data_IF_349175461893
#
_entry.id   IF_349175461893
#
_cell.length_a   1.000
_cell.length_b   1.000
_cell.length_c   1.000
_cell.angle_alpha   90.00
_cell.angle_beta   90.00
_cell.angle_gamma   90.00
#
_symmetry.space_group_name_H-M   'P 1'
#
loop_
_entity.id
_entity.type
_entity.pdbx_description
1 polymer ?
#
# COMPACT_ATOMS: atom_id res chain seq x y z
N UNK A 1 -2.01 8.80 -17.62
CA UNK A 1 -1.06 8.66 -16.82
C UNK A 1 -0.43 7.48 -16.49
N UNK A 2 -1.38 6.52 -15.98
CA UNK A 2 -0.79 5.26 -15.33
C UNK A 2 0.21 4.14 -16.43
N UNK A 3 -1.08 4.41 -17.92
CA UNK A 3 0.19 3.52 -18.71
C UNK A 3 1.58 4.29 -18.90
N UNK A 4 1.80 5.80 -18.89
CA UNK A 4 3.03 6.32 -18.58
C UNK A 4 4.16 5.36 -17.53
N UNK A 5 3.72 5.66 -16.54
CA UNK A 5 4.17 4.79 -15.50
C UNK A 5 4.60 3.27 -15.33
N UNK A 6 3.33 2.55 -15.97
CA UNK A 6 3.59 0.77 -15.75
C UNK A 6 4.50 0.44 -16.69
N UNK A 7 4.21 1.44 -18.44
CA UNK A 7 4.90 1.15 -20.04
C UNK A 7 6.67 1.00 -19.19
N UNK A 8 6.97 2.39 -18.53
CA UNK A 8 7.97 2.46 -18.25
C UNK A 8 8.75 1.96 -16.96
N UNK A 9 8.23 1.36 -16.14
CA UNK A 9 8.42 0.46 -15.64
C UNK A 9 8.78 -0.74 -16.09
N UNK A 10 7.75 -1.24 -16.97
CA UNK A 10 8.41 -2.67 -17.58
C UNK A 10 9.50 -2.58 -18.15
N UNK A 11 9.67 -1.53 -19.22
CA UNK A 11 11.05 -1.43 -19.85
C UNK A 11 11.94 -1.22 -18.79
N UNK A 12 12.02 -0.39 -17.94
CA UNK A 12 13.44 0.07 -17.32
C UNK A 12 13.49 -0.98 -15.81
N UNK A 13 12.25 -1.69 -15.56
CA UNK A 13 12.98 -2.97 -14.16
C UNK A 13 12.79 -4.02 -15.07
N UNK A 14 11.86 -4.55 -16.02
CA UNK A 14 11.66 -5.74 -16.20
C UNK A 14 10.79 -6.50 -16.18
N UNK A 15 9.75 -7.29 -16.21
CA UNK A 15 8.64 -7.57 -16.05
C UNK A 15 8.77 -8.67 -15.04
N UNK A 16 10.50 -9.27 -14.54
CA UNK A 16 10.43 -10.38 -13.37
C UNK A 16 10.46 -9.32 -12.28
N UNK A 17 11.24 -7.52 -12.52
CA UNK A 17 11.23 -7.61 -11.23
C UNK A 17 10.18 -7.67 -9.75
N UNK A 18 11.12 -7.70 -9.09
CA UNK A 18 10.62 -7.76 -7.44
C UNK A 18 11.16 -7.07 -6.68
N UNK A 19 9.94 -6.68 -5.90
CA UNK A 19 10.48 -5.17 -4.45
C UNK A 19 10.43 -6.79 -3.82
N UNK A 20 11.65 -5.62 -2.23
CA UNK A 20 11.99 -6.74 -1.21
C UNK A 20 11.55 -6.48 0.09
N UNK A 21 10.71 -6.76 0.78
CA UNK A 21 10.33 -6.40 2.22
C UNK A 21 11.16 -7.40 3.05
N UNK A 22 11.65 -6.57 3.89
CA UNK A 22 12.85 -7.20 4.66
C UNK A 22 12.44 -7.13 5.68
N UNK A 23 12.46 -8.08 6.64
CA UNK A 23 12.57 -8.17 8.10
C UNK A 23 13.98 -8.44 8.95
N UNK A 24 14.20 -7.50 10.31
CA UNK A 24 15.82 -7.73 10.45
C UNK A 24 15.72 -7.45 12.27
N UNK A 25 16.33 -8.43 12.61
CA UNK A 25 16.76 -8.28 14.14
C UNK A 25 18.07 -7.24 14.71
N UNK A 26 17.54 -6.95 15.90
CA UNK A 26 18.51 -6.03 16.44
C UNK A 26 18.37 -6.65 18.37
N UNK A 27 19.07 -7.74 18.26
CA UNK A 27 18.99 -8.78 19.22
C UNK A 27 19.41 -9.49 19.41
N UNK A 28 19.18 -10.86 20.56
CA UNK A 28 19.87 -12.18 20.28
C UNK A 28 18.01 -12.82 20.27
N UNK A 29 18.38 -13.64 19.22
CA UNK A 29 17.28 -14.87 19.40
C UNK A 29 17.89 -15.94 20.25
N UNK A 30 16.94 -16.55 21.04
CA UNK A 30 16.88 -17.74 22.02
C UNK A 30 15.96 -17.93 22.40
N UNK A 31 15.73 -19.67 22.14
CA UNK A 31 14.46 -20.65 22.22
C UNK A 31 13.57 -19.71 21.89
N UNK A 32 13.31 -19.38 20.55
CA UNK A 32 11.91 -18.68 20.35
C UNK A 32 11.95 -17.32 20.27
N UNK A 33 12.76 -16.38 20.81
CA UNK A 33 12.65 -15.52 22.07
C UNK A 33 13.66 -14.49 21.36
N UNK A 34 13.30 -13.42 20.64
CA UNK A 34 13.40 -12.19 20.40
C UNK A 34 13.90 -11.19 21.63
N UNK A 35 15.30 -11.18 22.24
CA UNK A 35 15.57 -10.20 23.12
C UNK A 35 16.20 -8.73 22.19
N UNK A 36 15.05 -7.99 22.14
CA UNK A 36 15.34 -6.69 21.07
C UNK A 36 14.17 -6.44 20.32
N UNK A 37 14.64 -6.00 18.83
CA UNK A 37 13.86 -4.69 18.30
C UNK A 37 13.91 -6.04 16.97
N UNK A 38 12.65 -5.92 16.76
CA UNK A 38 12.21 -6.27 15.63
C UNK A 38 11.98 -5.18 14.15
N UNK A 39 12.64 -5.39 13.00
CA UNK A 39 12.50 -3.71 12.09
C UNK A 39 12.41 -4.59 10.89
N UNK A 40 11.27 -4.07 10.52
CA UNK A 40 10.39 -4.10 9.19
C UNK A 40 10.84 -2.88 8.30
N UNK A 41 11.68 -3.35 7.39
CA UNK A 41 12.37 -2.32 6.18
C UNK A 41 11.46 -2.77 4.80
N UNK A 42 10.75 -1.62 4.47
CA UNK A 42 9.65 -1.32 3.06
C UNK A 42 10.52 -1.80 1.78
N UNK A 43 10.39 -1.89 1.13
CA UNK A 43 10.65 -2.21 -0.08
C UNK A 43 10.29 -1.64 -1.14
N UNK A 44 9.28 -0.86 -0.72
CA UNK A 44 8.25 -0.03 -1.70
C UNK A 44 7.20 -1.23 -2.38
N UNK A 45 6.77 -1.99 -1.94
CA UNK A 45 5.89 -3.34 -2.37
C UNK A 45 5.11 -2.37 -2.99
N UNK A 46 3.92 -2.37 -4.08
CA UNK A 46 2.74 -1.84 -4.01
C UNK A 46 1.56 -2.85 -3.85
N UNK A 47 1.75 -4.21 -3.46
CA UNK A 47 0.91 -5.40 -3.95
C UNK A 47 1.38 -5.89 -2.26
N UNK A 48 1.72 -5.54 -1.73
CA UNK A 48 1.96 -6.40 -0.66
C UNK A 48 0.43 -6.29 0.71
N UNK A 49 -0.69 -7.17 0.22
CA UNK A 49 -1.83 -7.17 0.59
C UNK A 49 -1.85 -8.34 1.65
N UNK A 50 -3.16 -8.09 2.60
CA UNK A 50 -3.38 -8.70 3.77
C UNK A 50 -2.66 -10.17 3.97
N UNK A 51 -2.80 -10.94 2.75
CA UNK A 51 -2.47 -12.56 2.88
C UNK A 51 -1.38 -12.14 1.81
N UNK A 52 -0.18 -11.46 2.01
CA UNK A 52 1.24 -11.61 1.49
C UNK A 52 1.76 -11.03 2.47
N UNK A 53 1.37 -10.10 3.71
CA UNK A 53 1.71 -9.89 5.13
C UNK A 53 1.52 -10.77 5.47
N UNK A 54 0.56 -11.83 5.68
CA UNK A 54 0.67 -12.72 7.21
C UNK A 54 1.62 -13.66 6.19
N UNK A 55 1.49 -14.18 5.02
CA UNK A 55 3.24 -15.11 4.54
C UNK A 55 4.14 -14.67 5.35
N UNK A 56 4.60 -13.65 4.84
CA UNK A 56 5.54 -12.72 5.79
C UNK A 56 5.75 -13.17 7.10
N UNK A 57 4.81 -12.82 7.90
CA UNK A 57 5.30 -13.14 9.23
C UNK A 57 4.78 -14.44 9.54
N UNK A 58 4.29 -15.73 8.70
CA UNK A 58 4.27 -17.00 8.88
C UNK A 58 5.87 -17.39 8.63
N UNK A 59 6.94 -16.86 7.92
CA UNK A 59 8.33 -16.91 7.18
C UNK A 59 9.01 -16.38 8.25
N UNK A 60 8.21 -15.29 8.94
CA UNK A 60 9.51 -14.89 10.22
C UNK A 60 9.28 -16.07 11.39
N UNK A 61 8.17 -16.36 11.49
CA UNK A 61 7.85 -17.78 12.64
C UNK A 61 8.42 -18.96 11.63
N UNK A 62 8.09 -19.62 11.22
CA UNK A 62 9.16 -20.60 10.69
C UNK A 62 10.38 -20.95 10.75
N UNK A 63 11.07 -19.29 10.53
CA UNK A 63 12.49 -18.83 11.14
C UNK A 63 12.74 -19.07 12.61
N UNK A 64 11.78 -19.30 13.10
CA UNK A 64 12.11 -19.50 14.41
C UNK A 64 11.54 -18.27 15.59
N UNK A 65 11.21 -17.57 15.24
CA UNK A 65 10.53 -16.18 15.87
C UNK A 65 9.44 -16.37 16.15
N UNK A 66 8.99 -16.28 17.65
CA UNK A 66 7.69 -16.77 18.35
C UNK A 66 7.40 -15.78 19.45
N UNK A 67 8.56 -14.83 20.15
CA UNK A 67 8.21 -13.87 20.92
C UNK A 67 8.86 -13.08 20.42
N UNK A 68 8.31 -11.62 21.04
CA UNK A 68 9.39 -10.60 20.39
C UNK A 68 9.49 -9.51 21.64
N UNK A 69 10.30 -9.42 22.59
CA UNK A 69 11.11 -8.55 23.68
C UNK A 69 11.23 -7.76 23.32
N UNK A 70 10.90 -6.58 22.66
CA UNK A 70 11.37 -4.94 22.77
C UNK A 70 10.10 -4.40 21.13
N UNK A 71 10.51 -3.81 20.24
CA UNK A 71 9.41 -3.27 19.75
C UNK A 71 8.96 -3.17 18.20
N UNK A 72 8.38 -3.24 17.70
CA UNK A 72 8.38 -3.35 16.07
C UNK A 72 8.96 -1.84 15.51
N UNK A 73 10.25 -1.48 14.78
CA UNK A 73 10.58 -0.66 14.46
C UNK A 73 10.20 -0.69 12.76
N UNK A 74 9.92 0.60 12.64
CA UNK A 74 9.09 0.77 10.40
C UNK A 74 10.19 1.49 10.00
N UNK A 75 10.40 0.86 9.29
CA UNK A 75 12.12 1.49 8.13
C UNK A 75 11.19 1.38 6.76
N UNK A 76 10.58 3.03 6.66
CA UNK A 76 10.00 3.73 5.39
C UNK A 76 10.78 4.63 5.07
N UNK A 77 12.06 4.25 4.74
CA UNK A 77 13.01 5.53 4.42
C UNK A 77 13.38 5.79 3.52
N UNK A 78 13.21 3.99 2.98
CA UNK A 78 13.00 4.24 0.98
C UNK A 78 12.36 5.66 0.04
N UNK A 79 11.87 6.06 1.15
CA UNK A 79 10.80 7.21 0.15
C UNK A 79 10.64 8.92 1.42
N UNK A 80 10.82 9.39 0.35
CA UNK A 80 11.00 10.69 1.13
C UNK A 80 9.85 11.56 1.57
N UNK A 81 9.40 11.09 3.02
CA UNK A 81 7.97 11.02 3.53
C UNK A 81 7.36 12.78 3.44
N UNK A 82 8.68 13.45 3.78
CA UNK A 82 8.04 14.96 3.42
C UNK A 82 7.42 15.23 1.77
N UNK A 83 8.54 14.53 0.85
CA UNK A 83 8.09 14.91 -0.07
C UNK A 83 6.86 14.19 -0.81
N UNK A 84 6.24 13.37 0.20
CA UNK A 84 4.90 12.87 -0.01
C UNK A 84 4.00 12.81 0.88
N UNK A 85 4.24 13.96 1.85
CA UNK A 85 2.91 14.54 2.72
C UNK A 85 1.87 15.17 1.87
N UNK A 86 1.85 15.27 0.43
CA UNK A 86 0.85 16.22 0.21
C UNK A 86 -0.88 16.32 0.62
N UNK A 87 -1.56 17.12 0.36
CA UNK A 87 -3.01 17.15 0.50
C UNK A 87 -3.60 16.34 -0.50
N UNK A 88 -5.06 15.68 -0.06
CA UNK A 88 -5.76 15.57 -0.85
C UNK A 88 -6.55 16.84 -2.16
N UNK A 89 -6.28 16.18 -3.40
CA UNK A 89 -7.02 17.35 -4.47
C UNK A 89 -8.22 17.56 -4.45
N UNK A 90 -9.14 16.78 -3.85
CA UNK A 90 -10.64 16.95 -3.38
C UNK A 90 -11.44 17.25 -1.90
N UNK A 91 -10.22 17.45 -1.32
CA UNK A 91 -10.57 17.44 0.36
C UNK A 91 -11.01 16.08 0.86
N UNK A 92 -11.08 15.23 0.14
CA UNK A 92 -12.10 13.89 1.17
C UNK A 92 -10.43 12.97 1.64
N UNK A 93 -9.94 13.49 2.72
CA UNK A 93 -8.65 12.96 3.34
C UNK A 93 -8.80 11.20 3.21
N UNK A 94 -10.37 11.12 3.65
CA UNK A 94 -10.35 9.02 4.17
C UNK A 94 -10.58 8.60 3.10
N UNK A 95 -10.96 9.05 2.21
CA UNK A 95 -11.34 8.20 0.49
C UNK A 95 -10.20 7.13 0.62
N UNK A 96 -9.68 5.45 -0.13
CA UNK A 96 -9.05 4.65 -0.11
C UNK A 96 -8.36 5.17 -1.52
N UNK A 97 -8.96 5.70 -2.22
CA UNK A 97 -8.23 6.03 -3.84
C UNK A 97 -7.62 7.68 -3.57
N UNK A 98 -7.12 8.19 -2.40
CA UNK A 98 -6.51 9.24 -1.67
C UNK A 98 -5.56 8.79 -1.04
N UNK A 99 -4.88 7.43 -0.63
CA UNK A 99 -3.77 6.62 -0.21
C UNK A 99 -2.65 7.15 -0.48
N UNK A 100 -2.28 8.01 0.45
CA UNK A 100 -0.50 8.42 0.31
C UNK A 100 -0.24 7.40 0.09
N UNK A 101 1.23 6.90 -0.87
CA UNK A 101 2.07 6.09 -1.08
C UNK A 101 3.35 5.71 -0.21
N UNK A 102 3.60 4.72 0.63
CA UNK A 102 4.80 4.00 1.38
C UNK A 102 5.29 3.19 1.12
N UNK A 103 6.77 3.54 1.64
CA UNK A 103 7.63 2.13 1.43
C UNK A 103 7.28 0.64 2.19
N UNK A 104 6.33 1.08 3.03
CA UNK A 104 5.56 -0.11 3.49
C UNK A 104 4.50 -0.05 3.23
N UNK A 105 3.61 0.02 2.31
CA UNK A 105 2.33 0.05 1.79
C UNK A 105 1.82 -1.85 2.30
N UNK A 106 2.04 -1.68 3.40
CA UNK A 106 0.92 -2.74 4.36
C UNK A 106 -1.06 -2.49 3.65
N UNK A 107 -1.57 -4.01 2.81
CA UNK A 107 -2.88 -3.74 2.42
C UNK A 107 -3.45 -2.46 2.52
N UNK A 108 -2.68 -1.82 1.01
CA UNK A 108 -3.00 0.04 0.73
C UNK A 108 -3.43 0.73 2.08
N UNK A 109 -3.24 0.15 2.91
CA UNK A 109 -3.58 1.10 4.40
C UNK A 109 -5.29 1.41 4.61
N UNK A 110 -6.00 1.07 3.80
CA UNK A 110 -7.52 0.78 3.63
C UNK A 110 -8.00 -0.38 4.64
N UNK A 111 -9.09 0.35 5.08
CA UNK A 111 -9.54 -0.86 6.36
C UNK A 111 -11.22 -0.76 5.35
N UNK A 112 -12.25 -1.81 5.23
CA UNK A 112 -13.46 -1.65 5.02
C UNK A 112 -14.01 -2.41 6.76
N UNK A 113 -15.37 -1.03 6.71
CA UNK A 113 -16.11 -1.12 7.57
C UNK A 113 -17.13 -2.06 6.70
N UNK A 114 -17.86 -3.02 7.39
CA UNK A 114 -19.02 -3.76 6.89
C UNK A 114 -20.23 -3.58 7.70
N UNK A 115 -21.31 -2.78 7.82
CA UNK A 115 -22.20 -2.55 8.10
C UNK A 115 -23.36 -3.23 7.85
N UNK A 116 -23.86 -4.44 8.79
CA UNK A 116 -24.82 -5.57 8.79
C UNK A 116 -25.58 -5.30 9.75
N UNK A 117 -26.96 -6.22 9.58
CA UNK A 117 -27.82 -6.79 10.66
C UNK A 117 -27.40 -7.58 11.54
N UNK A 118 -27.46 -7.68 12.41
CA UNK A 118 -26.76 -8.74 13.89
C UNK A 118 -28.30 -8.24 14.70
N UNK A 119 -29.04 -9.48 15.01
CA UNK A 119 -30.70 -9.49 15.22
C UNK A 119 -31.27 -8.34 15.34
N UNK A 120 -31.71 -7.47 16.17
CA UNK A 120 -32.42 -6.07 16.23
C UNK A 120 -31.50 -4.84 15.99
N UNK A 121 -30.22 -5.22 16.00
CA UNK A 121 -29.39 -4.22 15.42
C UNK A 121 -28.63 -3.62 14.18
N UNK A 122 -27.75 -3.19 13.89
CA UNK A 122 -26.51 -2.77 13.05
C UNK A 122 -25.38 -3.06 13.86
N UNK A 123 -24.60 -3.98 13.37
CA UNK A 123 -23.11 -4.08 13.82
C UNK A 123 -22.59 -3.73 12.54
N UNK A 124 -21.08 -3.62 13.13
CA UNK A 124 -19.67 -2.65 12.45
C UNK A 124 -18.76 -3.55 12.52
N UNK A 125 -18.41 -4.34 11.28
CA UNK A 125 -17.30 -5.11 11.28
C UNK A 125 -16.16 -4.45 10.75
N UNK A 126 -14.70 -4.65 11.00
CA UNK A 126 -13.32 -4.15 10.24
C UNK A 126 -12.95 -5.41 9.71
N UNK A 127 -12.39 -5.21 8.67
CA UNK A 127 -11.02 -5.89 7.79
C UNK A 127 -10.09 -4.94 7.44
N UNK A 128 -9.12 -5.28 7.13
CA UNK A 128 -8.81 -6.32 8.50
C UNK A 128 -8.68 -6.04 9.72
N UNK A 129 -8.43 -6.59 11.09
CA UNK A 129 -8.25 -6.42 12.12
C UNK A 129 -7.12 -5.56 12.23
N UNK A 130 -7.07 -4.40 13.17
CA UNK A 130 -6.36 -3.75 13.72
C UNK A 130 -6.04 -3.56 15.10
N UNK A 131 -5.60 -3.56 15.71
CA UNK A 131 -5.36 -3.14 17.63
C UNK A 131 -5.59 -1.64 17.47
N UNK A 132 -4.71 -1.23 16.70
CA UNK A 132 -4.46 -0.01 16.86
C UNK A 132 -5.98 1.30 16.41
N UNK A 133 -7.38 0.05 16.14
CA UNK A 133 -8.42 1.03 15.28
C UNK A 133 -9.99 0.61 16.24
N UNK A 134 -10.01 1.66 16.95
CA UNK A 134 -11.07 1.35 18.18
C UNK A 134 -12.59 1.94 16.94
N UNK A 135 -13.63 1.20 16.98
CA UNK A 135 -14.98 1.47 16.24
C UNK A 135 -15.90 1.96 17.28
N UNK A 136 -17.00 3.02 16.94
CA UNK A 136 -17.89 3.35 18.11
C UNK A 136 -19.19 3.37 16.74
N UNK A 137 -19.67 2.38 17.72
CA UNK A 137 -21.01 2.03 16.92
C UNK A 137 -22.09 2.76 17.35
N UNK A 138 -22.48 4.01 16.63
CA UNK A 138 -23.96 4.50 17.16
C UNK A 138 -24.84 4.57 16.10
N UNK A 139 -25.05 3.47 15.42
CA UNK A 139 -26.32 3.06 14.07
C UNK A 139 -26.81 2.52 14.17
N UNK A 140 -28.14 3.18 13.97
CA UNK A 140 -29.43 2.47 14.23
C UNK A 140 -30.56 2.14 13.17
N UNK A 141 -31.28 0.54 13.19
CA UNK A 141 -31.89 0.20 12.22
C UNK A 141 -33.43 1.32 11.89
N UNK A 142 -33.44 1.73 10.80
CA UNK A 142 -34.68 2.32 10.13
C UNK A 142 -35.71 1.44 9.87
N UNK A 143 -36.59 0.94 10.46
CA UNK A 143 -37.97 0.56 9.89
C UNK A 143 -38.30 1.14 7.85
N UNK A 144 -38.57 -0.21 7.66
CA UNK A 144 -38.92 0.45 6.17
C UNK A 144 -38.22 -0.58 4.70
N UNK A 145 -38.94 -0.26 3.41
CA UNK A 145 -38.16 -0.90 2.86
C UNK A 145 -36.75 -0.18 2.09
N UNK A 146 -35.96 -0.67 1.18
CA UNK A 146 -34.48 0.01 0.90
C UNK A 146 -35.39 0.46 -0.07
N UNK A 147 -35.42 2.39 0.42
CA UNK A 147 -35.96 3.16 -0.96
C UNK A 147 -34.09 3.76 -1.53
N UNK A 148 -32.87 2.95 -1.78
CA UNK A 148 -31.53 3.33 -2.14
C UNK A 148 -30.76 4.54 -1.67
N UNK A 149 -31.35 4.49 -0.35
CA UNK A 149 -30.69 5.50 0.85
C UNK A 149 -28.69 5.05 1.67
N UNK A 150 -27.93 5.21 0.43
CA UNK A 150 -27.09 4.86 1.04
C UNK A 150 -26.21 6.26 1.82
N UNK A 151 -27.28 6.93 1.98
CA UNK A 151 -26.37 8.32 2.80
C UNK A 151 -27.03 7.98 4.39
N UNK A 152 -27.48 7.02 4.95
CA UNK A 152 -28.11 7.27 6.05
C UNK A 152 -26.90 7.41 7.64
N UNK A 153 -25.94 6.64 7.00
CA UNK A 153 -24.96 6.25 7.75
C UNK A 153 -23.88 7.49 7.66
N UNK A 154 -23.04 8.22 8.83
CA UNK A 154 -22.25 8.87 8.54
C UNK A 154 -20.93 8.18 9.53
N UNK A 155 -20.11 8.54 8.91
CA UNK A 155 -18.47 8.19 9.83
C UNK A 155 -17.46 9.37 9.73
N UNK A 156 -16.94 9.86 11.27
CA UNK A 156 -16.48 10.45 11.55
C UNK A 156 -15.04 9.67 12.28
N UNK A 157 -14.24 10.28 12.03
CA UNK A 157 -12.70 10.22 12.54
C UNK A 157 -12.82 11.39 13.98
N UNK A 158 -13.40 10.49 14.86
CA UNK A 158 -13.09 11.17 16.15
C UNK A 158 -11.83 11.29 17.24
N UNK A 159 -10.75 10.98 16.76
CA UNK A 159 -9.93 10.94 17.53
C UNK A 159 -8.91 10.04 16.72
N UNK A 160 -7.55 10.81 16.41
CA UNK A 160 -6.17 9.92 15.31
C UNK A 160 -4.88 11.23 16.34
N UNK A 161 -4.58 9.91 17.53
CA UNK A 161 -3.52 10.14 18.31
C UNK A 161 -2.06 8.96 17.51
N UNK A 162 -0.97 8.68 18.39
CA UNK A 162 0.01 8.06 17.39
C UNK A 162 -0.19 6.59 17.40
N UNK A 163 -0.95 6.34 18.25
CA UNK A 163 -1.12 4.94 18.94
C UNK A 163 -2.33 4.58 18.64
N UNK A 164 -3.74 4.99 18.83
CA UNK A 164 -5.13 4.67 18.70
C UNK A 164 -5.94 6.13 17.61
N UNK A 165 -6.43 5.55 16.54
CA UNK A 165 -7.29 6.03 15.82
C UNK A 165 -8.70 5.60 16.37
N UNK A 166 -9.94 6.34 16.38
CA UNK A 166 -11.41 6.44 16.91
C UNK A 166 -12.33 6.56 15.69
N UNK A 167 -13.01 5.85 14.88
CA UNK A 167 -13.86 5.84 14.38
C UNK A 167 -15.37 5.40 14.41
N UNK A 168 -16.01 6.66 14.72
CA UNK A 168 -17.63 6.98 15.33
C UNK A 168 -18.64 6.57 13.88
N UNK A 169 -19.56 5.49 13.56
CA UNK A 169 -20.26 5.34 12.92
C UNK A 169 -21.64 5.60 13.52
N UNK A 170 -22.52 6.58 13.00
CA UNK A 170 -23.65 7.65 13.40
C UNK A 170 -24.93 7.42 12.13
N UNK A 171 -26.11 7.50 12.77
CA UNK A 171 -27.31 7.70 11.82
C UNK A 171 -28.06 6.38 11.63
N UNK A 172 -29.01 6.36 10.70
CA UNK A 172 -30.01 5.42 10.79
C UNK A 172 -29.95 4.59 9.55
N UNK A 173 -30.05 3.49 9.15
CA UNK A 173 -30.18 2.73 7.95
C UNK A 173 -31.12 1.25 8.07
N UNK A 174 -31.71 1.21 6.98
CA UNK A 174 -32.99 -0.26 6.48
C UNK A 174 -32.18 -1.19 7.10
N UNK A 175 -32.09 -2.19 7.34
CA UNK A 175 -31.83 -3.54 7.58
C UNK A 175 -32.34 -4.67 6.19
N UNK A 176 -33.14 -4.19 5.74
CA UNK A 176 -33.75 -4.14 4.21
C UNK A 176 -32.79 -4.52 2.78
N UNK A 177 -31.73 -2.98 3.06
CA UNK A 177 -30.60 -2.97 2.10
C UNK A 177 -29.76 -3.87 2.09
N UNK A 178 -29.43 -4.80 3.20
CA UNK A 178 -28.36 -5.52 3.71
C UNK A 178 -27.62 -5.07 3.89
N UNK A 179 -25.91 -5.82 3.77
CA UNK A 179 -24.69 -5.28 3.97
C UNK A 179 -24.07 -4.21 3.11
N UNK A 180 -23.94 -3.38 4.10
CA UNK A 180 -23.35 -1.60 3.20
C UNK A 180 -21.50 -1.79 3.85
N UNK A 181 -21.00 -1.43 2.85
CA UNK A 181 -19.25 -1.43 2.72
C UNK A 181 -19.13 -0.12 2.29
N UNK A 182 -17.88 -0.14 3.12
CA UNK A 182 -17.24 1.40 3.19
C UNK A 182 -15.92 0.68 3.54
N UNK A 183 -14.87 1.27 2.81
CA UNK A 183 -13.85 1.24 2.10
C UNK A 183 -12.97 2.69 2.37
N UNK A 184 -12.04 2.90 3.81
CA UNK A 184 -11.52 3.84 3.93
C UNK A 184 -10.43 3.90 4.44
N UNK A 185 -9.25 4.79 4.03
CA UNK A 185 -8.03 5.56 4.36
C UNK A 185 -8.42 5.86 5.99
N UNK A 186 -8.19 5.18 7.44
CA UNK A 186 -8.47 5.71 8.69
C UNK A 186 -7.40 6.05 9.41
N UNK A 187 -6.36 4.94 9.66
CA UNK A 187 -5.31 5.29 9.85
C UNK A 187 -4.16 5.59 9.07
N UNK A 188 -3.00 6.74 9.40
CA UNK A 188 -2.12 6.55 9.45
C UNK A 188 -1.07 5.43 9.02
N UNK A 189 -0.31 5.64 8.11
CA UNK A 189 0.12 4.80 7.96
C UNK A 189 1.33 3.54 8.69
N UNK A 190 1.96 4.03 9.42
CA UNK A 190 2.77 3.33 10.55
C UNK A 190 1.34 2.64 11.36
N UNK A 191 0.97 3.59 12.22
CA UNK A 191 -0.50 2.82 12.59
C UNK A 191 -1.50 1.60 12.12
N UNK A 192 -1.17 1.77 11.32
CA UNK A 192 -2.25 0.58 9.81
C UNK A 192 -1.28 -0.62 10.38
N UNK A 193 0.62 0.03 9.58
CA UNK A 193 1.34 -1.58 9.77
C UNK A 193 1.38 -1.92 10.84
N UNK A 194 1.62 -1.32 12.27
CA UNK A 194 1.54 -2.02 13.52
C UNK A 194 0.51 -2.33 13.70
N UNK A 195 -0.85 -2.36 13.42
CA UNK A 195 -2.06 -2.29 13.96
C UNK A 195 -2.16 -4.00 12.56
N UNK A 196 -1.94 -3.89 11.92
CA UNK A 196 -2.04 -5.47 10.93
C UNK A 196 -0.99 -6.36 11.35
N UNK A 197 0.01 -6.61 11.69
CA UNK A 197 0.95 -6.87 11.82
C UNK A 197 0.75 -7.28 13.48
N UNK A 198 0.70 -6.74 14.71
CA UNK A 198 0.17 -7.24 15.55
C UNK A 198 -1.22 -8.18 15.55
N UNK A 199 -2.12 -8.13 15.01
CA UNK A 199 -2.89 -8.71 14.66
C UNK A 199 -3.45 -10.13 14.59
N UNK A 200 -2.55 -10.10 13.34
CA UNK A 200 -1.83 -11.38 12.28
C UNK A 200 -1.24 -12.07 13.30
N UNK A 201 0.13 -11.13 13.58
CA UNK A 201 1.02 -12.01 14.58
C UNK A 201 0.50 -13.00 15.62
N UNK A 202 -0.35 -12.37 16.91
CA UNK A 202 -1.18 -12.92 17.75
C UNK A 202 -1.79 -14.13 16.68
N UNK A 203 -2.67 -13.61 16.10
CA UNK A 203 -3.49 -14.50 15.62
C UNK A 203 -2.82 -16.15 14.94
N UNK A 204 -1.73 -15.68 14.88
CA UNK A 204 -0.75 -16.87 14.15
C UNK A 204 0.47 -17.15 15.22
N UNK A 205 -0.30 -16.84 16.57
CA UNK A 205 0.50 -17.70 18.15
C UNK A 205 2.11 -16.73 18.52
N UNK A 206 2.13 -15.61 17.93
CA UNK A 206 3.11 -15.08 17.84
C UNK A 206 2.90 -14.46 18.83
N UNK A 207 3.86 -13.37 19.46
CA UNK A 207 3.53 -12.31 21.23
C UNK A 207 4.59 -11.28 21.18
N UNK A 208 4.37 -9.74 21.02
CA UNK A 208 5.17 -9.01 21.18
C UNK A 208 4.70 -8.04 22.62
N UNK A 209 5.81 -7.83 23.46
CA UNK A 209 5.63 -7.04 24.29
C UNK A 209 5.72 -5.67 24.57
N UNK A 210 6.57 -4.80 23.30
CA UNK A 210 7.11 -3.36 22.89
C UNK A 210 5.70 -3.13 22.52
N UNK A 211 6.04 -1.17 21.78
CA UNK A 211 5.12 -0.67 20.81
C UNK A 211 5.88 -1.03 19.58
N UNK A 212 5.68 0.51 18.72
CA UNK A 212 6.07 0.51 17.73
C UNK A 212 6.68 1.84 17.68
N UNK A 213 7.95 2.29 16.48
CA UNK A 213 8.42 3.31 16.49
C UNK A 213 9.33 3.23 15.39
N UNK A 214 8.96 4.89 14.63
CA UNK A 214 9.98 4.84 13.16
C UNK A 214 11.22 4.56 13.38
N UNK A 215 11.77 4.22 12.80
CA UNK A 215 13.61 4.15 12.74
C UNK A 215 13.94 3.59 11.55
N UNK A 216 15.23 3.45 11.22
CA UNK A 216 15.80 3.21 9.70
C UNK A 216 16.70 1.61 10.96
N UNK A 217 17.13 1.07 9.44
CA UNK A 217 17.77 -0.34 9.85
C UNK A 217 19.14 -0.31 10.64
N UNK A 218 19.27 -0.73 12.26
CA UNK A 218 20.49 -0.53 12.43
C UNK A 218 21.59 -1.09 11.80
N UNK A 219 22.66 -0.48 11.80
CA UNK A 219 24.42 -1.01 11.56
C UNK A 219 23.93 -2.86 11.80
N UNK A 220 24.09 -2.90 13.12
CA UNK A 220 24.17 -4.14 13.91
C UNK A 220 23.33 -5.24 13.59
N UNK A 221 22.07 -4.61 12.90
CA UNK A 221 20.92 -5.04 13.12
C UNK A 221 21.20 -6.48 11.57
N UNK A 222 20.69 -7.54 11.85
CA UNK A 222 20.60 -9.12 11.08
C UNK A 222 19.57 -9.28 10.40
N UNK A 223 19.69 -9.00 9.03
CA UNK A 223 18.93 -9.79 7.76
C UNK A 223 18.09 -10.90 8.18
N UNK A 224 16.56 -11.15 8.59
CA UNK A 224 16.63 -12.04 9.09
C UNK A 224 15.43 -12.71 8.07
N UNK A 225 14.58 -12.08 7.49
CA UNK A 225 13.43 -12.57 6.45
C UNK A 225 13.80 -11.61 5.32
N UNK A 226 13.91 -12.01 4.03
CA UNK A 226 13.81 -11.17 2.83
C UNK A 226 12.95 -11.87 1.87
N UNK A 227 11.85 -11.12 1.89
CA UNK A 227 10.61 -11.56 1.52
C UNK A 227 10.00 -10.99 0.41
N UNK A 228 10.32 -11.59 -1.23
CA UNK A 228 10.00 -11.33 -2.29
C UNK A 228 8.73 -10.97 -2.56
N UNK A 229 8.27 -9.53 -3.48
CA UNK A 229 7.19 -9.78 -4.60
C UNK A 229 6.45 -10.70 -4.60
N UNK A 230 5.02 -10.69 -6.04
CA UNK A 230 4.95 -10.76 -6.99
C UNK A 230 5.69 -10.16 -8.62
N UNK A 231 6.32 -10.69 -9.49
CA UNK A 231 6.68 -10.19 -10.58
C UNK A 231 5.60 -8.55 -10.94
N UNK A 232 6.81 -7.75 -11.40
CA UNK A 232 6.01 -6.57 -12.20
C UNK A 232 4.90 -6.79 -12.78
N UNK A 233 5.08 -7.66 -13.74
CA UNK A 233 3.77 -7.98 -14.46
C UNK A 233 2.86 -8.12 -14.14
N UNK A 234 2.21 -8.84 -12.48
CA UNK A 234 1.27 -9.25 -12.10
C UNK A 234 0.76 -7.84 -11.23
N UNK A 235 1.56 -6.94 -10.93
CA UNK A 235 1.48 -5.75 -10.18
C UNK A 235 0.82 -4.58 -11.32
N UNK A 236 2.24 -4.41 -12.10
CA UNK A 236 1.10 -3.73 -13.38
C UNK A 236 -0.20 -3.83 -13.75
N UNK A 237 -0.36 -5.50 -14.10
CA UNK A 237 -1.80 -6.27 -14.35
C UNK A 237 -2.94 -5.51 -13.39
N UNK A 238 -2.54 -6.03 -12.31
CA UNK A 238 -3.70 -5.00 -11.02
C UNK A 238 -3.65 -3.58 -10.85
N UNK A 239 -2.34 -2.51 -11.47
CA UNK A 239 -2.33 -1.12 -11.45
C UNK A 239 -3.43 -0.90 -12.42
N UNK A 240 -3.56 -1.35 -13.49
CA UNK A 240 -4.19 -1.00 -15.04
C UNK A 240 -5.62 -1.45 -14.63
N UNK A 241 -5.59 -3.17 -14.14
CA UNK A 241 -7.49 -3.21 -14.21
C UNK A 241 -8.10 -2.58 -13.40
N UNK A 242 -7.76 -2.59 -12.69
CA UNK A 242 -8.42 -1.57 -11.27
C UNK A 242 -8.16 -0.07 -11.11
N UNK A 243 -7.52 0.41 -12.05
CA UNK A 243 -7.30 2.04 -11.78
C UNK A 243 -6.08 2.57 -10.19
N UNK A 244 -5.48 1.34 -9.61
CA UNK A 244 -5.36 1.65 -8.35
C UNK A 244 -4.23 2.84 -8.29
N UNK A 245 -4.65 4.45 -8.08
CA UNK A 245 -3.68 5.24 -7.94
C UNK A 245 -2.60 4.89 -6.56
N UNK A 246 -2.41 4.21 -5.16
CA UNK A 246 -1.67 4.19 -4.37
C UNK A 246 -0.48 3.32 -5.12
N UNK A 247 -0.50 2.28 -5.83
CA UNK A 247 -0.12 1.11 -6.68
C UNK A 247 0.86 2.09 -7.53
N UNK A 248 -0.41 2.69 -8.20
CA UNK A 248 0.42 3.81 -9.34
C UNK A 248 1.76 4.76 -8.80
N UNK A 249 1.44 5.72 -7.89
CA UNK A 249 2.16 5.83 -7.21
C UNK A 249 3.32 5.57 -6.21
N UNK A 250 3.41 4.56 -5.53
CA UNK A 250 4.29 3.37 -5.08
C UNK A 250 5.51 3.52 -6.41
N UNK A 251 5.05 2.59 -7.45
CA UNK A 251 5.59 2.66 -8.63
C UNK A 251 6.65 3.37 -9.37
N UNK A 252 6.22 4.91 -9.44
CA UNK A 252 6.30 5.68 -9.63
C UNK A 252 7.81 6.49 -8.77
N UNK A 253 7.20 6.30 -6.96
CA UNK A 253 8.67 6.20 -6.40
C UNK A 253 9.69 5.41 -6.45
N UNK A 254 9.29 3.84 -7.14
CA UNK A 254 9.85 3.06 -7.05
C UNK A 254 10.86 2.97 -8.25
N UNK A 255 10.51 3.67 -9.34
CA UNK A 255 11.45 4.23 -10.28
C UNK A 255 12.11 5.27 -9.93
N UNK A 256 12.15 6.07 -9.26
CA UNK A 256 12.70 7.21 -8.59
C UNK A 256 13.83 6.69 -7.92
N UNK A 257 13.54 5.97 -6.71
CA UNK A 257 14.36 4.94 -5.88
C UNK A 257 15.78 4.09 -6.88
N UNK A 258 15.10 3.40 -7.94
CA UNK A 258 16.21 2.83 -8.86
C UNK A 258 16.99 2.95 -9.40
N UNK A 259 16.09 4.38 -10.47
CA UNK A 259 17.06 5.20 -11.41
C UNK A 259 17.97 6.37 -11.03
N UNK A 260 17.54 7.35 -9.81
CA UNK A 260 18.00 7.84 -9.49
C UNK A 260 18.75 8.50 -8.13
N UNK A 261 17.82 7.63 -7.22
CA UNK A 261 18.37 7.64 -5.91
C UNK A 261 17.45 7.49 -4.48
N UNK A 262 17.67 7.08 -3.36
CA UNK A 262 17.08 7.09 -1.87
C UNK A 262 17.63 8.49 -1.30
N UNK A 263 16.31 8.89 -0.67
CA UNK A 263 15.09 8.69 -0.63
C UNK A 263 13.89 9.30 -1.65
N UNK A 264 13.60 8.65 -2.38
CA UNK A 264 13.14 8.37 -3.44
C UNK A 264 11.86 9.77 -3.58
N UNK A 265 11.61 10.22 -4.68
CA UNK A 265 11.03 12.01 -4.71
C UNK A 265 10.06 11.44 -5.83
N UNK A 266 8.73 11.77 -5.92
CA UNK A 266 7.74 11.56 -7.01
C UNK A 266 9.17 12.49 -8.51
N UNK A 267 9.26 13.63 -7.96
CA UNK A 267 10.08 13.81 -9.17
C UNK A 267 11.63 13.13 -9.96
N UNK A 268 11.68 12.09 -8.99
CA UNK A 268 12.77 11.09 -9.44
C UNK A 268 12.31 10.13 -10.18
N UNK A 269 11.30 9.57 -10.00
CA UNK A 269 10.56 9.12 -10.93
C UNK A 269 9.76 9.44 -12.10
N UNK A 270 9.76 10.67 -12.14
CA UNK A 270 8.98 11.69 -13.32
C UNK A 270 10.18 12.07 -14.60
N UNK A 271 11.34 11.82 -13.53
CA UNK A 271 12.93 11.84 -14.34
C UNK A 271 12.88 10.85 -14.94
N UNK A 272 13.09 9.61 -14.53
CA UNK A 272 13.20 8.77 -15.02
C UNK A 272 12.37 7.88 -16.16
N UNK A 273 10.93 8.27 -16.31
CA UNK A 273 10.11 8.24 -17.14
C UNK A 273 10.71 9.11 -18.76
N UNK A 274 10.82 10.62 -18.04
CA UNK A 274 11.23 11.09 -19.25
C UNK A 274 12.52 10.73 -20.17
N UNK A 275 13.46 10.57 -19.14
CA UNK A 275 15.24 9.90 -20.28
C UNK A 275 14.89 8.50 -20.49
N UNK A 276 13.65 7.77 -20.02
CA UNK A 276 13.33 6.47 -20.81
C UNK A 276 12.53 6.62 -22.14
N UNK A 277 11.67 7.96 -22.34
CA UNK A 277 10.64 8.40 -23.30
C UNK A 277 11.73 8.80 -24.29
N UNK A 278 12.72 9.73 -24.01
CA UNK A 278 13.86 10.19 -24.98
C UNK A 278 14.47 9.06 -25.69
N UNK A 279 15.07 8.09 -24.64
CA UNK A 279 16.12 6.95 -25.26
C UNK A 279 15.13 6.15 -26.20
N UNK A 280 14.14 6.58 -25.84
CA UNK A 280 13.11 4.96 -26.99
C UNK A 280 12.75 5.77 -28.13
N UNK A 281 12.92 7.63 -28.36
CA UNK A 281 12.97 8.26 -28.96
C UNK A 281 11.64 8.46 -29.08
N UNK A 282 10.45 8.22 -28.11
CA UNK A 282 9.23 9.14 -27.93
C UNK A 282 9.16 10.65 -27.51
N UNK A 283 9.04 10.99 -28.49
CA UNK A 283 8.49 12.57 -28.08
C UNK A 283 7.19 12.72 -27.79
N UNK A 284 7.72 13.23 -26.16
CA UNK A 284 6.33 13.41 -25.35
C UNK A 284 6.41 14.95 -24.06
N UNK A 285 6.78 16.22 -25.45
CA UNK A 285 7.22 17.01 -24.72
C UNK A 285 6.16 18.25 -23.75
N UNK A 286 5.34 17.84 -24.03
CA UNK A 286 3.90 18.33 -23.16
C UNK A 286 3.60 17.41 -21.58
N UNK A 287 3.81 16.45 -21.34
CA UNK A 287 4.51 15.19 -19.99
C UNK A 287 4.75 16.15 -19.37
N UNK A 288 3.52 16.30 -18.50
CA UNK A 288 3.70 16.58 -16.93
C UNK A 288 2.97 15.01 -16.05
N UNK A 289 4.05 14.70 -15.54
CA UNK A 289 4.04 13.80 -14.01
C UNK A 289 4.29 14.43 -12.85
N UNK A 290 3.41 14.29 -12.05
CA UNK A 290 2.92 14.67 -10.48
C UNK A 290 3.44 13.60 -9.98
N UNK A 291 2.69 12.90 -9.64
CA UNK A 291 2.46 11.44 -9.03
C UNK A 291 2.32 9.57 -9.43
N UNK A 292 2.41 9.82 -11.19
CA UNK A 292 2.13 8.56 -11.96
C UNK A 292 0.81 7.96 -12.26
N UNK A 293 -0.06 8.43 -11.02
CA UNK A 293 -1.70 7.95 -10.82
C UNK A 293 -2.74 9.02 -11.86
N UNK A 294 -1.95 9.78 -12.00
CA UNK A 294 -2.77 10.76 -12.69
C UNK A 294 -4.36 11.84 -12.05
N UNK A 295 -4.03 11.62 -10.30
CA UNK A 295 -4.96 12.52 -9.73
C UNK A 295 -4.87 13.82 -10.07
N UNK A 296 -3.49 14.23 -10.18
CA UNK A 296 -3.27 16.38 -9.94
C UNK A 296 -4.12 16.49 -11.13
N UNK A 297 -4.44 17.51 -11.17
CA UNK A 297 -4.76 18.91 -11.92
C UNK A 297 -3.63 19.25 -13.12
N UNK A 298 -2.58 18.70 -12.25
CA UNK A 298 -1.56 19.84 -13.63
C UNK A 298 -0.94 18.80 -14.35
N UNK A 299 -1.13 17.21 -14.25
CA UNK A 299 -1.03 16.04 -15.04
C UNK A 299 -1.64 16.43 -16.71
N UNK A 300 -0.50 16.51 -17.38
CA UNK A 300 -0.49 16.92 -19.25
C UNK A 300 -0.10 15.60 -19.67
N UNK A 301 -0.70 15.25 -20.39
CA UNK A 301 -0.73 14.32 -21.67
C UNK A 301 -1.52 15.04 -22.64
N UNK A 302 -0.48 14.50 -24.24
CA UNK A 302 -1.63 14.83 -25.68
C UNK A 302 -2.16 13.49 -26.09
N UNK A 303 -3.02 13.49 -27.02
CA UNK A 303 -3.31 12.31 -27.49
C UNK A 303 -2.65 11.10 -28.09
N UNK A 304 -1.79 12.54 -28.62
CA UNK A 304 -0.96 11.97 -29.93
C UNK A 304 0.10 11.22 -28.97
N UNK A 305 1.44 11.71 -27.86
CA UNK A 305 2.14 11.53 -27.36
C UNK A 305 1.50 9.82 -26.43
N UNK A 306 0.19 9.52 -26.37
CA UNK A 306 -0.42 8.48 -25.82
C UNK A 306 -0.85 7.67 -26.99
N UNK A 307 -0.77 7.54 -28.02
CA UNK A 307 -0.58 7.14 -29.12
C UNK A 307 0.59 6.08 -29.44
N UNK A 308 2.06 6.77 -29.20
CA UNK A 308 3.18 7.01 -29.80
C UNK A 308 3.70 5.78 -28.56
N UNK A 309 2.95 5.67 -27.63
CA UNK A 309 3.06 4.83 -26.52
C UNK A 309 2.93 3.60 -26.52
N UNK A 310 1.79 3.73 -26.89
CA UNK A 310 0.83 2.43 -27.29
C UNK A 310 1.38 1.97 -28.44
N UNK A 311 1.38 2.51 -29.03
CA UNK A 311 2.11 1.89 -30.64
C UNK A 311 3.40 1.45 -30.30
N UNK A 312 4.49 2.33 -29.43
CA UNK A 312 5.72 1.33 -28.68
C UNK A 312 5.07 0.04 -27.87
N UNK A 313 4.46 -0.21 -27.19
CA UNK A 313 3.96 -1.07 -26.24
C UNK A 313 3.56 -2.29 -27.13
N UNK A 314 3.33 -2.13 -28.23
CA UNK A 314 3.00 -3.61 -29.09
C UNK A 314 3.17 -4.62 -28.69
N UNK A 315 2.44 -5.53 -28.85
CA UNK A 315 2.70 -7.02 -28.64
C UNK A 315 4.22 -7.76 -29.18
N UNK A 316 4.62 -7.12 -30.31
CA UNK A 316 4.83 -7.56 -31.81
C UNK A 316 6.58 -6.86 -31.03
N UNK A 317 6.71 -6.83 -29.83
CA UNK A 317 8.09 -5.98 -29.33
C UNK A 317 7.84 -6.96 -27.82
N UNK A 318 6.73 -7.43 -27.23
CA UNK A 318 6.56 -7.95 -25.53
C UNK A 318 6.75 -9.29 -26.01
N UNK A 319 6.79 -10.24 -26.77
CA UNK A 319 6.94 -11.67 -27.30
C UNK A 319 8.49 -11.58 -26.45
N UNK A 320 8.29 -12.94 -25.50
CA UNK A 320 9.82 -13.10 -25.05
C UNK A 320 10.50 -13.75 -26.30
N UNK A 321 11.56 -13.20 -26.47
CA UNK A 321 12.82 -13.28 -27.46
C UNK A 321 13.21 -14.96 -27.05
N UNK A 322 12.46 -15.75 -27.42
CA UNK A 322 13.30 -17.23 -28.00
C UNK A 322 14.23 -16.88 -29.49
N UNK A 323 15.29 -16.20 -28.66
CA UNK A 323 17.06 -16.35 -29.43
C UNK A 323 17.84 -16.79 -28.74
N UNK A 324 17.76 -17.93 -28.31
CA UNK A 324 18.84 -18.65 -28.05
C UNK A 324 19.29 -18.89 -29.36
N UNK A 325 20.05 -17.93 -29.84
CA UNK A 325 20.74 -18.93 -31.49
C UNK A 325 22.09 -19.55 -30.96
N UNK A 326 22.08 -20.62 -30.24
CA UNK A 326 23.31 -21.18 -30.76
C UNK A 326 23.17 -21.71 -32.06
N UNK A 327 24.04 -20.87 -32.61
CA UNK A 327 25.13 -21.47 -33.75
C UNK A 327 26.64 -20.58 -33.93
#
# INVERSE_FOLDING_TARGET
MKLMTTAAALELLGPDYRWSTRLFIDGKLNNGTLKGDLILKGGGDPWLVKERFWLLLRELRQRGVQRIEGDLVIDDSLFDNAAIAGQTLDGKVYRAYNTRPSAVLANFAVTLFRIHRNGQRLAVDVEPPAVTLRVENQVTPLSGACAGRIGGILMDVVNEDSDQTTVQFRGKYPPACGEHRRLRRVLPHHQYVYGLFRSLWEEIGGSLTGSWRLGQVPDKARLWVNFKSVPLADVTRNINKYSNNVMSRNLLLTLGAEYVGTPARPAGGSRAIRDWLQDAGLEVPQLVITNGAGLSRDARLTARGLGQLLEHMTPARWQPSSKHRFQ
#
